data_IF_735559382627
#
_entry.id   IF_735559382627
#
_cell.length_a   1.000
_cell.length_b   1.000
_cell.length_c   1.000
_cell.angle_alpha   90.00
_cell.angle_beta   90.00
_cell.angle_gamma   90.00
#
_symmetry.space_group_name_H-M   'P 1'
#
loop_
_entity.id
_entity.type
_entity.pdbx_description
1 polymer ?
#
# COMPACT_ATOMS: atom_id res chain seq x y z
N UNK A 1 -16.81 21.38 8.18
CA UNK A 1 -16.31 22.01 7.71
C UNK A 1 -15.82 23.17 7.43
N UNK A 2 -15.11 24.42 7.26
CA UNK A 2 -15.47 25.84 7.42
C UNK A 2 -14.48 26.60 6.53
N UNK A 3 -15.11 27.76 6.02
CA UNK A 3 -14.21 28.33 5.47
C UNK A 3 -14.21 28.07 3.95
N UNK A 4 -12.66 27.92 3.42
CA UNK A 4 -12.55 27.30 2.36
C UNK A 4 -12.81 25.89 1.41
N UNK A 5 -12.50 24.98 2.57
CA UNK A 5 -12.73 23.68 2.86
C UNK A 5 -14.43 23.38 2.40
N UNK A 6 -15.69 24.10 2.77
CA UNK A 6 -16.95 23.72 2.71
C UNK A 6 -16.92 24.11 0.84
N UNK A 7 -16.40 24.95 0.62
CA UNK A 7 -16.33 25.68 -1.39
C UNK A 7 -16.02 24.64 -1.44
N UNK A 8 -14.50 24.48 -1.52
CA UNK A 8 -14.16 22.97 -2.14
C UNK A 8 -15.27 21.73 -2.14
N UNK A 9 -15.84 21.42 -0.81
CA UNK A 9 -16.59 20.51 -0.50
C UNK A 9 -18.18 20.37 -1.70
N UNK A 10 -18.22 21.48 -1.29
CA UNK A 10 -19.63 21.90 -2.68
C UNK A 10 -19.24 21.91 -4.22
N UNK A 11 -18.12 22.21 -4.06
CA UNK A 11 -17.55 22.06 -5.92
C UNK A 11 -17.10 20.55 -6.32
N UNK A 12 -16.78 19.75 -5.54
CA UNK A 12 -16.36 18.53 -5.60
C UNK A 12 -17.84 18.03 -5.47
N UNK A 13 -18.89 18.33 -4.91
CA UNK A 13 -19.97 17.09 -5.08
C UNK A 13 -20.61 17.78 -6.51
N UNK A 14 -20.48 18.92 -6.22
CA UNK A 14 -21.07 19.73 -8.18
C UNK A 14 -20.60 19.18 -9.12
N UNK A 15 -19.28 18.71 -9.14
CA UNK A 15 -18.70 17.67 -9.97
C UNK A 15 -19.63 16.17 -10.48
N UNK A 16 -19.39 15.82 -9.19
CA UNK A 16 -19.81 14.51 -8.78
C UNK A 16 -21.33 14.23 -9.44
N UNK A 17 -22.13 15.59 -9.12
CA UNK A 17 -23.38 15.28 -9.90
C UNK A 17 -23.60 15.49 -11.27
N UNK A 18 -22.77 16.33 -11.47
CA UNK A 18 -22.92 16.55 -12.92
C UNK A 18 -22.05 15.52 -13.80
N UNK A 19 -21.47 14.53 -13.51
CA UNK A 19 -20.55 13.45 -14.24
C UNK A 19 -21.68 12.31 -13.83
N UNK A 20 -23.17 12.42 -13.10
CA UNK A 20 -24.18 11.27 -13.57
C UNK A 20 -24.99 10.99 -15.10
N UNK A 21 -24.91 9.92 -15.28
CA UNK A 21 -25.63 9.43 -16.47
C UNK A 21 -26.66 9.01 -16.55
N UNK A 22 -27.46 9.46 -17.51
CA UNK A 22 -28.85 8.70 -17.62
C UNK A 22 -29.03 7.44 -17.18
N UNK A 23 -30.02 6.94 -15.97
CA UNK A 23 -29.94 5.45 -15.50
C UNK A 23 -29.52 5.57 -14.16
N UNK A 24 -28.47 6.26 -13.93
CA UNK A 24 -28.15 6.43 -12.71
C UNK A 24 -28.86 6.72 -11.71
N UNK A 25 -28.82 5.93 -10.46
CA UNK A 25 -29.92 6.69 -9.62
C UNK A 25 -29.00 7.12 -7.90
N UNK A 26 -29.12 8.36 -6.99
CA UNK A 26 -28.37 8.95 -6.79
C UNK A 26 -29.13 9.39 -5.10
N UNK A 27 -28.56 9.74 -4.06
CA UNK A 27 -28.40 10.56 -3.01
C UNK A 27 -27.49 11.54 -2.68
N UNK A 28 -27.80 12.94 -2.07
CA UNK A 28 -26.95 13.36 -1.24
C UNK A 28 -27.22 13.22 0.18
N UNK A 29 -26.31 13.36 1.35
CA UNK A 29 -26.40 13.17 2.74
C UNK A 29 -25.68 14.19 3.06
N UNK A 30 -26.17 15.39 3.69
CA UNK A 30 -25.35 16.14 4.37
C UNK A 30 -25.60 15.92 5.81
N UNK A 31 -24.57 16.30 6.79
CA UNK A 31 -24.35 16.01 8.37
C UNK A 31 -23.73 17.06 8.63
N UNK A 32 -24.30 17.65 10.17
CA UNK A 32 -22.97 17.54 10.81
C UNK A 32 -23.68 17.21 12.91
N UNK A 33 -24.83 17.75 13.36
CA UNK A 33 -25.15 17.16 14.59
C UNK A 33 -26.53 16.60 14.20
N UNK A 34 -27.04 16.95 13.16
CA UNK A 34 -27.99 16.04 12.26
C UNK A 34 -28.12 15.37 10.72
N UNK A 35 -28.52 14.88 10.32
CA UNK A 35 -28.57 14.62 9.33
C UNK A 35 -29.55 14.42 8.22
N UNK A 36 -29.08 15.69 7.03
CA UNK A 36 -30.71 15.96 6.00
C UNK A 36 -29.60 15.02 4.87
N UNK A 37 -31.11 15.11 4.32
CA UNK A 37 -30.69 13.97 2.97
C UNK A 37 -31.43 14.94 1.90
N UNK A 38 -31.42 14.70 0.66
CA UNK A 38 -31.65 15.87 -0.55
C UNK A 38 -32.93 15.34 -0.79
N UNK A 39 -33.00 13.67 -0.65
CA UNK A 39 -34.38 13.32 -0.68
C UNK A 39 -34.68 12.07 0.22
N UNK A 40 -35.68 11.87 0.47
CA UNK A 40 -36.10 10.56 1.53
C UNK A 40 -35.71 9.13 0.70
N UNK A 41 -35.55 8.91 -0.45
CA UNK A 41 -35.30 7.71 -1.56
C UNK A 41 -34.08 8.33 -2.57
N UNK A 42 -33.64 7.04 -2.81
CA UNK A 42 -32.52 7.24 -4.37
C UNK A 42 -33.49 7.52 -5.35
N UNK A 43 -32.76 8.87 -6.29
CA UNK A 43 -33.49 9.44 -7.26
C UNK A 43 -32.50 9.31 -8.52
N UNK A 44 -33.51 9.04 -9.49
CA UNK A 44 -32.67 9.07 -11.16
C UNK A 44 -32.22 10.41 -11.20
N UNK A 45 -31.40 10.09 -12.15
CA UNK A 45 -30.23 11.11 -12.94
C UNK A 45 -31.27 11.74 -14.09
N UNK A 46 -31.46 12.37 -13.88
CA UNK A 46 -32.62 13.57 -14.76
C UNK A 46 -32.22 14.77 -14.91
N UNK A 47 -32.40 15.62 -15.45
CA UNK A 47 -32.57 17.37 -15.68
C UNK A 47 -33.19 18.32 -14.69
N UNK A 48 -34.25 17.69 -13.83
CA UNK A 48 -34.58 18.12 -12.81
C UNK A 48 -34.06 17.62 -11.66
N UNK A 49 -33.90 16.85 -11.35
CA UNK A 49 -33.35 16.11 -10.36
C UNK A 49 -31.53 16.58 -10.29
N UNK A 50 -30.93 16.49 -11.16
CA UNK A 50 -29.60 17.23 -11.40
C UNK A 50 -29.95 18.64 -10.64
N UNK A 51 -30.67 19.18 -11.74
CA UNK A 51 -30.57 20.87 -11.27
C UNK A 51 -31.10 21.08 -9.21
N UNK A 52 -32.08 20.43 -9.14
CA UNK A 52 -32.67 20.51 -8.14
C UNK A 52 -31.17 19.91 -6.20
N UNK A 53 -31.04 18.95 -7.41
CA UNK A 53 -29.50 18.25 -6.70
C UNK A 53 -28.04 19.80 -6.27
N UNK A 54 -27.78 20.49 -7.59
CA UNK A 54 -26.91 21.27 -7.63
C UNK A 54 -27.55 22.26 -6.67
N UNK A 55 -28.68 22.74 -6.48
CA UNK A 55 -29.44 23.90 -5.80
C UNK A 55 -29.12 23.47 -4.25
N UNK A 56 -29.36 22.31 -3.85
CA UNK A 56 -29.21 21.32 -2.76
C UNK A 56 -27.76 22.11 -2.57
N UNK A 57 -26.82 21.39 -3.06
CA UNK A 57 -25.20 21.75 -3.09
C UNK A 57 -25.08 22.81 -2.63
N UNK A 58 -25.36 24.09 -3.40
CA UNK A 58 -25.05 25.48 -3.38
C UNK A 58 -25.68 26.16 -1.84
N UNK A 59 -26.73 25.31 -0.81
CA UNK A 59 -27.62 25.73 0.18
C UNK A 59 -26.91 25.13 1.41
N UNK A 60 -25.59 24.01 0.94
CA UNK A 60 -24.98 23.51 2.14
C UNK A 60 -24.18 24.73 2.72
N UNK A 61 -24.21 24.49 4.10
CA UNK A 61 -23.10 25.45 5.15
C UNK A 61 -22.29 24.47 6.05
N UNK A 62 -21.29 24.98 6.22
CA UNK A 62 -20.40 24.42 7.43
C UNK A 62 -21.35 24.68 9.06
N UNK A 63 -21.49 23.93 9.86
CA UNK A 63 -21.88 23.85 10.75
C UNK A 63 -22.00 22.91 11.99
N UNK A 64 -21.90 22.78 13.52
CA UNK A 64 -21.99 21.81 14.33
C UNK A 64 -21.23 20.93 14.79
N UNK A 65 -21.65 20.08 15.07
CA UNK A 65 -20.83 18.72 15.35
C UNK A 65 -20.73 17.62 14.00
N UNK A 66 -20.41 16.56 14.44
CA UNK A 66 -19.50 15.30 13.58
C UNK A 66 -20.35 14.00 14.16
N UNK A 67 -21.49 13.47 13.27
CA UNK A 67 -22.59 12.67 13.13
C UNK A 67 -22.26 11.32 12.30
N UNK A 68 -20.79 10.97 12.29
CA UNK A 68 -20.05 10.09 11.38
C UNK A 68 -21.22 8.50 11.20
N UNK A 69 -21.57 8.54 11.95
CA UNK A 69 -22.60 6.96 12.28
C UNK A 69 -23.74 6.67 12.01
N UNK A 70 -24.83 8.23 12.04
CA UNK A 70 -25.36 8.81 11.66
C UNK A 70 -25.77 8.79 9.72
N UNK A 71 -24.89 9.32 9.65
CA UNK A 71 -24.68 10.07 8.17
C UNK A 71 -25.02 8.55 7.03
N UNK A 72 -23.66 7.93 7.68
CA UNK A 72 -23.19 6.68 6.87
C UNK A 72 -24.57 5.64 7.04
N UNK A 73 -25.08 5.44 8.15
CA UNK A 73 -26.19 4.49 8.00
C UNK A 73 -26.99 4.57 7.39
N UNK A 74 -27.52 6.16 7.58
CA UNK A 74 -29.16 6.76 6.78
C UNK A 74 -28.23 6.35 5.00
N UNK A 75 -27.59 7.10 4.55
CA UNK A 75 -26.59 6.78 2.96
C UNK A 75 -26.84 5.26 2.72
N UNK A 76 -26.23 4.18 3.77
CA UNK A 76 -26.36 2.73 3.43
C UNK A 76 -27.34 1.87 3.53
N UNK A 77 -28.47 2.58 4.23
CA UNK A 77 -30.11 1.76 4.54
C UNK A 77 -30.46 2.20 2.94
N UNK A 78 -30.48 3.57 2.45
CA UNK A 78 -30.98 3.96 1.51
C UNK A 78 -30.96 2.50 0.04
N UNK A 79 -29.40 2.00 0.16
CA UNK A 79 -29.07 0.90 -1.15
C UNK A 79 -29.74 -0.28 -0.73
N UNK A 80 -30.64 -0.03 -1.78
CA UNK A 80 -31.25 -1.54 -1.51
C UNK A 80 -31.66 -2.66 -2.57
N UNK A 81 -30.95 -2.33 -3.88
CA UNK A 81 -30.37 -3.09 -5.29
C UNK A 81 -29.57 -3.84 -5.31
N UNK A 82 -29.37 -5.18 -4.84
CA UNK A 82 -28.34 -5.84 -5.01
C UNK A 82 -27.85 -6.34 -6.26
N UNK A 83 -28.16 -5.80 -7.57
CA UNK A 83 -28.06 -6.41 -8.84
C UNK A 83 -26.81 -5.06 -9.44
N UNK A 84 -27.43 -3.60 -8.55
CA UNK A 84 -26.13 -2.92 -8.75
C UNK A 84 -25.13 -2.74 -8.48
N UNK A 85 -24.25 -2.36 -9.05
CA UNK A 85 -23.00 -1.69 -8.09
C UNK A 85 -23.21 -0.53 -7.28
N UNK A 86 -23.12 -0.34 -6.21
CA UNK A 86 -23.52 0.91 -5.40
C UNK A 86 -22.06 1.41 -4.89
N UNK A 87 -21.72 2.93 -5.09
CA UNK A 87 -20.80 3.20 -3.84
C UNK A 87 -21.22 4.50 -3.41
N UNK A 88 -20.77 4.88 -2.11
CA UNK A 88 -20.67 5.64 -1.18
C UNK A 88 -19.56 6.35 -1.33
N UNK A 89 -19.36 7.95 -1.38
CA UNK A 89 -18.49 8.61 -1.34
C UNK A 89 -18.67 9.64 -0.10
N UNK A 90 -17.88 9.08 1.15
CA UNK A 90 -18.10 9.85 1.87
C UNK A 90 -16.74 10.67 2.38
N UNK A 91 -17.19 12.04 2.77
CA UNK A 91 -15.94 12.91 2.86
C UNK A 91 -16.17 13.64 4.06
N UNK A 92 -15.27 13.88 5.17
CA UNK A 92 -15.28 14.51 6.32
C UNK A 92 -14.00 15.50 6.55
N UNK A 93 -14.20 15.88 7.42
CA UNK A 93 -12.86 17.12 7.77
C UNK A 93 -12.59 16.98 9.46
N UNK A 94 -13.27 16.20 10.16
CA UNK A 94 -13.66 16.20 11.41
C UNK A 94 -13.66 14.70 12.17
N UNK A 95 -13.58 14.34 13.69
CA UNK A 95 -13.31 13.97 14.42
C UNK A 95 -15.13 13.51 14.84
N UNK A 96 -15.93 12.23 15.29
CA UNK A 96 -16.84 12.04 15.37
C UNK A 96 -17.21 12.52 16.99
N UNK A 97 -18.14 13.30 17.10
CA UNK A 97 -17.93 14.22 18.14
C UNK A 97 -19.62 14.29 18.49
N UNK A 98 -20.64 13.49 17.88
CA UNK A 98 -22.33 13.37 18.33
C UNK A 98 -22.28 11.95 17.28
N UNK A 99 -23.62 11.15 18.67
CA UNK A 99 -23.86 9.66 18.08
C UNK A 99 -22.91 9.06 18.50
N UNK A 100 -22.58 7.73 17.67
CA UNK A 100 -21.97 6.67 18.10
C UNK A 100 -20.31 7.10 17.97
N UNK A 101 -19.50 7.16 18.88
CA UNK A 101 -18.29 7.95 18.36
C UNK A 101 -17.02 7.06 18.54
N UNK A 102 -17.42 5.74 19.31
CA UNK A 102 -16.44 4.52 18.83
C UNK A 102 -16.14 4.16 17.46
N UNK A 103 -14.99 3.53 17.43
CA UNK A 103 -14.51 3.81 15.95
C UNK A 103 -15.09 2.29 15.07
N UNK A 104 -14.90 1.10 16.52
CA UNK A 104 -15.19 -0.06 16.28
C UNK A 104 -16.70 -0.58 15.91
N UNK A 105 -17.59 0.84 16.70
CA UNK A 105 -19.11 0.58 16.89
C UNK A 105 -19.32 1.17 15.72
N UNK A 106 -18.95 2.35 14.83
CA UNK A 106 -19.45 2.68 14.06
C UNK A 106 -19.14 2.11 13.09
N UNK A 107 -18.16 1.27 12.46
CA UNK A 107 -17.52 0.55 11.65
C UNK A 107 -18.77 -1.13 11.46
N UNK A 108 -18.65 -1.33 12.84
CA UNK A 108 -20.40 -2.61 13.10
C UNK A 108 -21.15 -2.03 12.11
N UNK A 109 -21.65 -0.79 13.10
CA UNK A 109 -22.57 -0.36 12.48
C UNK A 109 -22.96 -0.28 10.80
N UNK A 110 -21.85 0.62 10.28
CA UNK A 110 -22.04 0.57 9.00
C UNK A 110 -22.05 -0.75 8.25
N UNK A 111 -21.20 -1.60 8.63
CA UNK A 111 -21.19 -3.13 7.76
C UNK A 111 -22.69 -3.48 7.72
N UNK A 112 -23.41 -3.10 8.55
CA UNK A 112 -24.41 -4.16 9.21
C UNK A 112 -25.51 -3.56 8.41
N UNK A 113 -25.55 -1.90 8.22
CA UNK A 113 -26.36 -1.37 7.18
C UNK A 113 -26.05 -1.48 5.64
N UNK A 114 -24.98 -2.02 5.46
CA UNK A 114 -24.83 -1.96 4.14
C UNK A 114 -25.23 -3.67 3.47
N UNK A 115 -26.34 -3.62 3.20
CA UNK A 115 -26.96 -4.92 3.10
C UNK A 115 -26.59 -5.73 1.52
N UNK A 116 -26.27 -4.35 0.51
CA UNK A 116 -26.42 -4.54 -0.80
C UNK A 116 -24.57 -4.37 -1.18
N UNK A 117 -23.50 -4.49 0.00
CA UNK A 117 -22.28 -4.72 0.05
C UNK A 117 -21.69 -3.45 -1.37
N UNK A 118 -22.34 -2.65 -0.79
CA UNK A 118 -21.88 -1.11 -1.79
C UNK A 118 -20.51 -0.74 -0.98
N UNK A 119 -19.53 -0.17 -2.15
CA UNK A 119 -18.24 -0.08 -2.07
C UNK A 119 -18.08 1.32 -1.57
N UNK A 120 -17.33 2.13 -0.51
CA UNK A 120 -17.31 3.04 0.31
C UNK A 120 -15.67 3.58 0.45
N UNK A 121 -15.87 4.79 -0.63
CA UNK A 121 -14.46 5.55 -0.68
C UNK A 121 -14.83 6.75 0.61
N UNK A 122 -13.57 6.67 1.18
CA UNK A 122 -13.38 7.55 2.24
C UNK A 122 -12.95 8.67 2.19
N UNK A 123 -13.00 9.77 2.11
CA UNK A 123 -12.22 11.46 2.13
C UNK A 123 -11.78 12.05 3.24
N UNK A 124 -10.78 12.00 3.82
CA UNK A 124 -10.28 12.73 4.61
C UNK A 124 -9.82 14.17 4.45
N UNK A 125 -10.89 15.14 4.72
CA UNK A 125 -10.26 16.60 4.32
C UNK A 125 -8.99 17.22 6.03
N UNK A 126 -7.98 17.77 5.25
CA UNK A 126 -7.14 18.29 5.98
C UNK A 126 -6.61 17.20 7.44
N UNK A 127 -6.01 17.24 8.54
CA UNK A 127 -5.67 17.37 9.08
C UNK A 127 -6.18 16.66 10.52
N UNK A 128 -7.05 17.05 10.74
CA UNK A 128 -8.39 17.04 11.97
C UNK A 128 -9.02 15.65 11.92
N UNK A 129 -9.05 15.01 10.87
CA UNK A 129 -9.71 13.65 10.94
C UNK A 129 -9.43 12.13 11.73
N UNK A 130 -10.46 11.65 12.30
CA UNK A 130 -9.83 10.05 11.94
C UNK A 130 -9.49 9.57 11.44
N UNK A 131 -8.20 9.25 10.85
CA UNK A 131 -7.77 8.86 9.56
C UNK A 131 -8.11 6.62 9.98
N UNK A 132 -8.02 6.46 11.00
CA UNK A 132 -7.88 4.92 11.39
C UNK A 132 -9.21 4.62 11.36
N UNK A 133 -10.45 5.41 11.55
CA UNK A 133 -12.17 5.32 11.12
C UNK A 133 -11.78 5.39 10.04
N UNK A 134 -11.33 6.00 9.03
CA UNK A 134 -11.86 6.44 7.78
C UNK A 134 -10.85 4.85 6.89
N UNK A 135 -9.99 4.49 7.44
CA UNK A 135 -9.12 3.27 6.72
C UNK A 135 -9.98 2.04 6.98
N UNK A 136 -10.44 2.07 8.40
CA UNK A 136 -11.37 0.46 8.86
C UNK A 136 -13.00 0.66 7.86
N UNK A 137 -13.37 2.05 7.31
CA UNK A 137 -14.63 2.25 6.91
C UNK A 137 -14.47 1.46 5.48
N UNK A 138 -13.61 2.14 4.75
CA UNK A 138 -13.06 1.88 3.33
C UNK A 138 -13.00 0.64 3.43
N UNK A 139 -11.94 -0.13 4.22
CA UNK A 139 -11.25 -1.45 3.95
C UNK A 139 -12.37 -2.37 4.65
N UNK A 140 -13.12 -2.30 5.14
CA UNK A 140 -14.57 -3.36 5.44
C UNK A 140 -15.16 -3.39 4.76
N UNK A 141 -15.84 -2.09 3.45
CA UNK A 141 -16.77 -1.67 2.64
C UNK A 141 -16.05 -2.23 1.07
N UNK A 142 -14.72 -2.27 0.88
CA UNK A 142 -14.24 -2.93 -0.02
C UNK A 142 -14.00 -0.88 -1.04
N UNK A 143 -13.81 -0.89 -0.58
CA UNK A 143 -13.58 0.82 -0.80
C UNK A 143 -11.78 0.95 -0.84
N UNK A 144 -11.38 2.85 -0.65
CA UNK A 144 -10.53 3.31 -0.53
C UNK A 144 -10.71 4.25 0.61
N UNK A 145 -9.20 4.63 1.27
CA UNK A 145 -9.23 6.13 1.59
C UNK A 145 -8.36 6.96 1.05
N UNK A 146 -8.68 8.04 0.84
CA UNK A 146 -8.21 8.87 0.57
C UNK A 146 -7.63 10.62 1.27
N UNK A 147 -6.80 11.03 1.44
CA UNK A 147 -6.22 12.43 2.07
C UNK A 147 -6.05 13.40 1.68
N UNK A 148 -6.77 14.26 1.69
CA UNK A 148 -6.72 15.72 1.14
C UNK A 148 -5.84 16.96 2.23
N UNK A 149 -4.52 17.07 1.60
CA UNK A 149 -4.02 17.85 2.67
C UNK A 149 -4.82 19.09 2.51
N UNK A 150 -4.30 20.79 3.70
CA UNK A 150 -5.04 21.21 3.42
C UNK A 150 -4.49 22.61 2.27
N UNK A 151 -3.23 22.02 1.95
CA UNK A 151 -3.03 23.18 0.20
C UNK A 151 -3.63 22.24 -0.89
N UNK A 152 -4.29 21.00 -0.71
CA UNK A 152 -4.97 20.22 -2.04
C UNK A 152 -6.17 20.83 -2.34
N UNK A 153 -6.50 20.56 -3.73
CA UNK A 153 -8.17 20.64 -4.05
C UNK A 153 -9.00 19.01 -3.83
N UNK A 154 -9.59 19.42 -3.04
CA UNK A 154 -10.29 18.41 -2.94
C UNK A 154 -11.52 17.86 -4.22
N UNK A 155 -11.57 18.85 -5.19
CA UNK A 155 -12.22 18.19 -6.47
C UNK A 155 -10.98 17.62 -7.19
N UNK A 156 -9.53 17.79 -7.06
CA UNK A 156 -8.96 16.92 -7.94
C UNK A 156 -8.60 15.76 -7.36
N UNK A 157 -8.96 15.01 -6.04
CA UNK A 157 -9.02 13.73 -5.48
C UNK A 157 -10.42 13.35 -6.02
N UNK A 158 -11.29 13.65 -5.75
CA UNK A 158 -12.49 13.57 -5.85
C UNK A 158 -12.82 13.08 -7.63
N UNK A 159 -12.27 13.88 -8.65
CA UNK A 159 -12.13 13.94 -10.06
C UNK A 159 -11.67 12.62 -10.37
N UNK A 160 -10.38 12.24 -9.34
CA UNK A 160 -9.57 11.21 -10.36
C UNK A 160 -9.89 9.88 -9.46
N UNK A 161 -10.92 9.68 -8.34
CA UNK A 161 -11.56 8.59 -8.19
C UNK A 161 -12.93 8.69 -9.21
N UNK A 162 -13.53 9.32 -9.10
CA UNK A 162 -14.77 9.19 -10.50
C UNK A 162 -14.57 8.64 -11.24
N UNK A 163 -13.31 9.22 -12.08
CA UNK A 163 -12.84 8.67 -13.22
C UNK A 163 -12.75 7.38 -13.40
N UNK A 164 -12.03 6.24 -12.09
CA UNK A 164 -11.74 5.04 -11.79
C UNK A 164 -13.28 4.73 -12.09
N UNK A 165 -14.34 4.65 -10.70
CA UNK A 165 -15.41 3.73 -10.77
C UNK A 165 -16.44 4.36 -11.74
N UNK A 166 -16.36 5.41 -12.54
CA UNK A 166 -17.19 5.47 -13.74
C UNK A 166 -17.39 4.77 -14.49
N UNK A 167 -16.06 3.77 -14.42
CA UNK A 167 -16.28 2.79 -15.79
C UNK A 167 -15.69 1.70 -15.12
N UNK A 168 -16.72 0.82 -14.15
CA UNK A 168 -16.09 -0.22 -13.80
C UNK A 168 -16.14 -1.39 -15.05
N UNK A 169 -15.25 -2.56 -15.19
CA UNK A 169 -14.69 -3.22 -16.39
C UNK A 169 -14.93 -4.66 -15.53
N UNK A 170 -14.74 -4.84 -14.52
CA UNK A 170 -15.20 -6.44 -13.75
C UNK A 170 -15.49 -6.37 -12.30
N UNK A 171 -16.18 -6.30 -11.31
CA UNK A 171 -16.85 -6.33 -9.98
C UNK A 171 -16.77 -7.61 -9.96
N UNK A 172 -16.75 -7.62 -8.02
CA UNK A 172 -16.37 -8.75 -7.34
C UNK A 172 -15.77 -9.88 -8.16
N UNK A 173 -14.32 -9.28 -8.09
CA UNK A 173 -13.62 -10.48 -8.81
C UNK A 173 -13.20 -11.49 -7.69
N UNK A 174 -13.10 -12.67 -8.28
CA UNK A 174 -12.18 -13.80 -7.75
C UNK A 174 -11.39 -14.42 -8.58
N UNK A 175 -10.23 -15.20 -8.00
CA UNK A 175 -9.09 -15.73 -8.60
C UNK A 175 -8.91 -16.97 -8.51
N UNK A 176 -9.17 -18.08 -8.85
CA UNK A 176 -9.22 -19.91 -8.57
C UNK A 176 -8.11 -20.17 -9.71
N UNK A 177 -7.25 -21.23 -9.04
CA UNK A 177 -6.25 -21.89 -9.31
C UNK A 177 -6.42 -23.37 -9.59
N UNK A 178 -6.28 -24.14 -10.64
CA UNK A 178 -6.23 -25.25 -11.10
C UNK A 178 -5.10 -25.76 -11.43
N UNK A 179 -4.62 -26.96 -10.40
CA UNK A 179 -3.03 -27.76 -10.00
C UNK A 179 -3.61 -28.72 -10.78
N UNK A 180 -2.40 -28.64 -12.07
CA UNK A 180 -2.46 -29.89 -12.57
C UNK A 180 -1.58 -31.40 -12.23
N UNK A 181 -2.09 -31.78 -11.06
CA UNK A 181 -1.59 -32.86 -9.81
C UNK A 181 -2.75 -32.86 -8.89
N UNK A 182 -2.63 -34.07 -8.26
CA UNK A 182 -3.77 -33.96 -7.45
C UNK A 182 -3.22 -33.44 -6.05
N UNK A 183 -3.89 -32.51 -5.12
CA UNK A 183 -3.86 -32.67 -3.80
C UNK A 183 -4.21 -32.78 -2.96
N UNK A 184 -4.08 -33.40 -1.85
CA UNK A 184 -4.80 -34.14 -1.11
C UNK A 184 -5.63 -33.03 -0.41
N UNK A 185 -6.85 -33.42 -0.39
CA UNK A 185 -7.92 -32.11 0.65
C UNK A 185 -7.95 -32.04 1.76
N UNK A 186 -6.84 -32.80 2.53
CA UNK A 186 -6.44 -32.49 3.99
C UNK A 186 -4.95 -31.65 3.95
N UNK A 187 -4.86 -30.96 2.47
CA UNK A 187 -3.36 -29.89 2.81
C UNK A 187 -3.90 -28.66 3.07
N UNK A 188 -3.14 -28.44 3.52
CA UNK A 188 -3.13 -26.50 3.48
C UNK A 188 -2.96 -25.76 1.74
N UNK A 189 -3.73 -25.25 2.12
CA UNK A 189 -3.96 -24.50 0.68
C UNK A 189 -2.43 -24.36 -0.23
N UNK A 190 -2.74 -24.96 -1.53
CA UNK A 190 -1.11 -24.94 -2.05
C UNK A 190 -1.24 -23.35 -2.31
N UNK A 191 -1.62 -22.05 -2.40
CA UNK A 191 -1.55 -20.95 -2.71
C UNK A 191 -1.93 -19.95 -1.35
N UNK A 192 -1.15 -19.29 -1.02
CA UNK A 192 -1.06 -18.80 0.29
C UNK A 192 -0.70 -17.17 0.10
N UNK A 193 -0.99 -16.46 1.46
CA UNK A 193 -0.29 -15.01 1.67
C UNK A 193 -0.56 -14.08 0.29
N UNK A 194 -1.49 -14.30 0.01
CA UNK A 194 -1.53 -13.66 -1.42
C UNK A 194 -2.22 -11.78 -0.85
N UNK A 195 -1.89 -11.20 -1.59
CA UNK A 195 -1.54 -9.43 -1.55
C UNK A 195 -2.56 -8.90 -2.96
N UNK A 196 -3.28 -8.25 -2.67
CA UNK A 196 -4.48 -8.21 -2.06
C UNK A 196 -5.09 -9.32 -1.23
N UNK A 197 -5.28 -8.96 -0.34
CA UNK A 197 -6.32 -10.33 0.33
C UNK A 197 -7.79 -10.45 0.22
N UNK A 198 -8.24 -9.01 -0.37
CA UNK A 198 -9.34 -9.32 -1.01
C UNK A 198 -9.07 -8.28 -2.44
N UNK A 199 -9.80 -8.62 -3.46
CA UNK A 199 -9.49 -8.20 -4.81
C UNK A 199 -11.11 -7.06 -4.43
N UNK A 200 -9.99 -6.29 -5.43
CA UNK A 200 -10.98 -4.54 -5.62
C UNK A 200 -11.68 -4.80 -6.83
N UNK A 201 -12.90 -3.98 -7.34
CA UNK A 201 -13.51 -4.19 -8.40
C UNK A 201 -11.86 -3.32 -9.59
N UNK A 202 -12.45 -4.13 -10.79
CA UNK A 202 -11.04 -3.59 -11.68
C UNK A 202 -11.85 -2.54 -12.82
N UNK A 203 -11.12 -1.32 -12.85
CA UNK A 203 -11.79 0.16 -13.64
C UNK A 203 -10.81 -0.11 -15.06
N UNK A 204 -11.49 0.53 -15.99
CA UNK A 204 -11.09 0.38 -17.49
C UNK A 204 -9.55 1.52 -16.85
N UNK A 205 -8.34 0.28 -17.80
CA UNK A 205 -7.38 1.27 -17.87
C UNK A 205 -6.03 0.78 -16.61
N UNK A 206 -6.69 0.10 -15.84
CA UNK A 206 -6.04 -0.45 -14.89
C UNK A 206 -5.56 -1.80 -14.50
N UNK A 207 -4.74 -2.32 -13.87
CA UNK A 207 -4.09 -3.50 -13.87
C UNK A 207 -3.64 -4.14 -12.86
N UNK A 208 -4.74 -5.43 -12.56
CA UNK A 208 -4.35 -6.26 -11.49
C UNK A 208 -3.27 -6.80 -11.38
N UNK A 209 -2.69 -6.47 -10.02
CA UNK A 209 -1.59 -7.08 -9.87
C UNK A 209 -1.78 -8.02 -8.26
N UNK A 210 -1.39 -9.22 -8.23
CA UNK A 210 -1.94 -10.11 -7.50
C UNK A 210 -0.52 -11.23 -7.22
N UNK A 211 -0.09 -10.83 -5.83
CA UNK A 211 1.32 -11.47 -5.35
C UNK A 211 0.81 -12.47 -4.57
N UNK A 212 2.01 -13.83 -4.44
CA UNK A 212 0.89 -14.63 -3.07
C UNK A 212 2.57 -15.87 -3.38
N UNK A 213 2.02 -17.15 -2.04
CA UNK A 213 3.28 -17.76 -2.11
C UNK A 213 2.54 -19.38 -2.60
N UNK A 214 3.17 -19.83 -3.08
CA UNK A 214 2.50 -21.08 -3.48
C UNK A 214 3.62 -22.42 -3.22
N UNK A 215 3.11 -23.62 -2.82
CA UNK A 215 3.99 -24.77 -2.14
C UNK A 215 4.63 -25.51 -3.37
N UNK A 216 3.51 -25.96 -4.35
CA UNK A 216 3.95 -26.87 -5.87
C UNK A 216 3.91 -26.08 -7.13
N UNK A 217 5.22 -26.39 -7.65
CA UNK A 217 5.97 -25.94 -9.01
C UNK A 217 4.48 -26.87 -9.91
N UNK A 218 4.83 -26.50 -11.19
CA UNK A 218 3.97 -27.14 -12.29
C UNK A 218 3.17 -26.01 -13.15
N UNK A 219 2.19 -27.00 -14.03
CA UNK A 219 1.49 -26.48 -14.61
C UNK A 219 0.12 -25.98 -14.08
N UNK A 220 -0.47 -25.16 -13.97
CA UNK A 220 -1.74 -24.61 -13.70
C UNK A 220 -2.88 -24.01 -14.62
N UNK A 221 -3.99 -23.67 -13.96
CA UNK A 221 -5.18 -22.84 -14.48
C UNK A 221 -5.18 -21.70 -13.77
N UNK A 222 -5.63 -20.56 -14.09
CA UNK A 222 -5.76 -19.63 -13.36
C UNK A 222 -7.39 -18.62 -14.18
N UNK A 223 -8.07 -18.82 -13.24
CA UNK A 223 -9.35 -18.56 -13.75
C UNK A 223 -9.67 -17.19 -12.63
N UNK A 224 -9.45 -16.03 -13.68
CA UNK A 224 -10.32 -14.57 -13.41
C UNK A 224 -11.64 -14.74 -13.72
N UNK A 225 -13.08 -14.74 -12.21
CA UNK A 225 -13.86 -14.34 -12.40
C UNK A 225 -14.47 -12.73 -11.83
N UNK A 226 -15.84 -12.58 -12.56
CA UNK A 226 -16.57 -11.28 -11.65
C UNK A 226 -17.28 -11.09 -12.39
N UNK A 227 -18.49 -9.94 -12.40
CA UNK A 227 -19.26 -9.71 -13.06
C UNK A 227 -19.23 -8.45 -13.80
N UNK A 228 -19.26 -8.38 -15.08
CA UNK A 228 -19.96 -7.30 -16.03
C UNK A 228 -21.24 -6.98 -16.50
N UNK A 229 -21.41 -5.73 -16.28
CA UNK A 229 -22.81 -5.12 -15.72
C UNK A 229 -23.82 -6.57 -15.48
N UNK A 230 -23.35 -6.71 -13.89
CA UNK A 230 -24.88 -7.59 -13.83
C UNK A 230 -24.36 -9.06 -13.99
N UNK A 231 -23.55 -9.56 -15.20
CA UNK A 231 -23.51 -10.87 -15.62
C UNK A 231 -22.08 -11.77 -14.93
N UNK A 232 -22.16 -12.76 -15.00
CA UNK A 232 -20.97 -13.59 -13.80
C UNK A 232 -20.30 -14.06 -15.16
N UNK A 233 -18.99 -13.41 -15.42
CA UNK A 233 -17.98 -13.76 -16.72
C UNK A 233 -16.83 -14.72 -16.08
N UNK A 234 -15.92 -14.88 -16.55
CA UNK A 234 -14.64 -15.78 -16.51
C UNK A 234 -13.73 -16.17 -17.40
N UNK A 235 -12.59 -15.97 -16.79
CA UNK A 235 -11.45 -15.81 -18.45
C UNK A 235 -10.43 -16.59 -17.69
N UNK A 236 -9.80 -17.79 -18.25
CA UNK A 236 -8.95 -18.77 -17.81
C UNK A 236 -7.77 -18.65 -18.79
N UNK A 237 -6.71 -18.48 -17.96
CA UNK A 237 -4.96 -18.58 -18.40
C UNK A 237 -4.08 -19.58 -17.97
N UNK A 238 -3.88 -20.06 -19.09
CA UNK A 238 -2.64 -21.09 -18.54
C UNK A 238 -1.69 -20.41 -18.30
N UNK A 239 -0.65 -21.18 -16.95
CA UNK A 239 0.27 -20.86 -16.41
C UNK A 239 1.67 -21.76 -16.45
N UNK A 240 2.65 -21.42 -16.17
CA UNK A 240 3.45 -22.73 -15.42
C UNK A 240 3.93 -21.70 -13.74
N UNK A 241 3.98 -22.47 -12.17
CA UNK A 241 4.82 -22.22 -11.51
C UNK A 241 5.92 -22.83 -11.50
N UNK A 242 7.21 -22.11 -11.52
CA UNK A 242 8.69 -22.47 -11.43
C UNK A 242 9.32 -22.69 -10.40
N UNK A 243 9.55 -24.52 -9.86
CA UNK A 243 9.94 -25.05 -8.36
C UNK A 243 11.22 -24.09 -7.90
N UNK A 244 12.14 -23.63 -8.46
CA UNK A 244 13.31 -22.83 -8.32
C UNK A 244 13.44 -21.61 -9.42
N UNK A 245 13.52 -20.68 -8.99
CA UNK A 245 13.57 -19.65 -10.19
C UNK A 245 15.38 -19.62 -10.77
N UNK A 246 15.66 -19.96 -11.21
CA UNK A 246 17.61 -20.07 -11.91
C UNK A 246 18.09 -18.56 -12.25
N UNK A 247 16.79 -17.23 -12.89
CA UNK A 247 16.82 -17.00 -13.55
C UNK A 247 16.22 -15.22 -12.00
N UNK A 248 17.77 -14.50 -12.36
CA UNK A 248 17.28 -13.23 -11.41
C UNK A 248 16.38 -12.36 -11.68
N UNK A 249 15.65 -12.54 -12.80
CA UNK A 249 14.64 -11.55 -13.62
C UNK A 249 13.68 -11.23 -12.76
N UNK A 250 13.17 -12.13 -12.09
CA UNK A 250 11.52 -12.62 -11.23
C UNK A 250 12.08 -12.15 -10.20
N UNK A 251 13.92 -11.45 -9.62
CA UNK A 251 13.78 -11.58 -8.32
C UNK A 251 13.01 -10.31 -7.38
N UNK A 252 12.59 -9.23 -8.56
CA UNK A 252 11.85 -8.08 -8.24
C UNK A 252 10.37 -8.46 -7.37
N UNK A 253 9.79 -9.79 -7.71
CA UNK A 253 8.01 -10.70 -7.58
C UNK A 253 8.61 -10.83 -5.58
N UNK A 254 9.59 -10.97 -5.01
CA UNK A 254 9.71 -11.79 -4.13
C UNK A 254 9.82 -9.85 -3.00
N UNK A 255 10.60 -9.06 -3.79
CA UNK A 255 10.18 -7.86 -3.21
C UNK A 255 9.19 -7.42 -3.03
N UNK A 256 8.50 -7.05 -4.14
CA UNK A 256 6.91 -6.72 -4.37
C UNK A 256 6.17 -7.59 -3.37
N UNK A 257 6.39 -8.70 -3.00
CA UNK A 257 5.28 -9.59 -2.07
C UNK A 257 5.78 -9.32 -0.89
N UNK A 258 6.90 -8.74 -0.03
CA UNK A 258 7.53 -8.97 0.87
C UNK A 258 6.63 -7.02 1.21
N UNK A 259 6.90 -6.29 0.50
CA UNK A 259 6.36 -4.64 0.18
C UNK A 259 4.79 -5.30 0.60
N UNK A 260 4.22 -5.54 0.03
CA UNK A 260 2.38 -5.72 0.19
C UNK A 260 2.37 -6.23 1.58
N UNK A 261 3.41 -7.56 2.00
CA UNK A 261 2.90 -8.10 3.34
C UNK A 261 3.50 -7.06 4.81
N UNK A 262 4.81 -6.51 4.17
CA UNK A 262 4.60 -5.48 5.09
C UNK A 262 3.75 -4.29 5.00
N UNK A 263 3.35 -3.58 4.13
CA UNK A 263 1.66 -2.93 4.15
C UNK A 263 0.65 -3.75 4.80
N UNK A 264 0.64 -4.78 4.78
CA UNK A 264 -0.59 -5.75 5.68
C UNK A 264 -0.34 -5.83 6.88
N UNK A 265 0.86 -5.90 7.29
CA UNK A 265 0.96 -5.80 8.86
C UNK A 265 0.52 -4.48 9.50
N UNK A 266 1.52 -3.59 8.75
CA UNK A 266 1.05 -1.92 9.69
C UNK A 266 -0.43 -2.15 9.13
N UNK A 267 -1.12 -2.29 8.61
CA UNK A 267 -2.63 -1.89 8.53
C UNK A 267 -3.65 -3.55 9.72
N UNK A 268 -2.91 -4.23 10.23
CA UNK A 268 -3.03 -5.83 10.93
C UNK A 268 -2.91 -4.79 12.00
N UNK A 269 -2.01 -4.27 12.46
CA UNK A 269 -1.33 -3.61 13.73
C UNK A 269 -2.52 -2.66 14.13
N UNK A 270 -2.71 -1.91 13.10
CA UNK A 270 -3.07 -0.76 12.68
C UNK A 270 -4.86 -0.45 13.29
N UNK A 271 -5.58 -1.47 12.48
CA UNK A 271 -7.07 -1.79 12.56
C UNK A 271 -7.19 -3.03 13.88
N UNK A 272 -6.24 -3.74 14.00
CA UNK A 272 -6.73 -4.79 15.01
C UNK A 272 -5.79 -4.78 16.26
N UNK A 273 -5.27 -3.92 16.67
CA UNK A 273 -3.82 -3.81 17.65
C UNK A 273 -2.79 -4.21 17.51
N UNK A 274 -2.03 -4.14 18.56
CA UNK A 274 -0.28 -4.80 18.73
C UNK A 274 0.02 -5.95 19.05
N UNK A 275 0.30 -6.62 18.24
CA UNK A 275 0.68 -8.26 17.66
C UNK A 275 2.70 -8.20 17.65
N UNK A 276 3.27 -9.02 18.91
CA UNK A 276 4.22 -9.13 18.44
C UNK A 276 4.73 -9.55 17.63
N UNK A 277 4.67 -10.85 17.48
CA UNK A 277 4.45 -11.74 16.11
C UNK A 277 4.48 -11.28 14.62
N UNK A 278 3.38 -10.11 14.38
CA UNK A 278 3.71 -9.01 13.26
C UNK A 278 4.85 -7.99 12.99
N UNK A 279 5.38 -7.86 14.32
CA UNK A 279 6.24 -6.71 14.45
C UNK A 279 7.44 -7.92 13.78
N UNK A 280 7.78 -9.04 15.06
CA UNK A 280 9.01 -9.78 14.11
C UNK A 280 9.07 -9.69 12.89
N UNK A 281 8.25 -10.48 11.99
CA UNK A 281 7.83 -10.50 11.02
C UNK A 281 8.44 -9.54 9.95
N UNK A 282 8.17 -8.13 10.24
CA UNK A 282 7.69 -6.98 9.64
C UNK A 282 9.62 -6.74 10.06
N UNK A 283 9.76 -6.31 11.21
CA UNK A 283 11.48 -6.27 11.07
C UNK A 283 12.15 -7.39 10.53
N UNK A 284 12.36 -8.69 10.63
CA UNK A 284 12.79 -10.05 9.67
C UNK A 284 12.67 -9.48 8.37
N UNK A 285 11.14 -8.93 7.30
CA UNK A 285 11.21 -8.60 6.12
C UNK A 285 12.18 -7.40 5.82
N UNK A 286 11.87 -6.46 6.20
CA UNK A 286 12.33 -4.98 6.51
C UNK A 286 14.12 -5.53 6.00
N UNK A 287 14.93 -6.44 7.39
CA UNK A 287 16.12 -6.89 7.24
C UNK A 287 16.81 -7.61 5.54
N UNK A 288 15.57 -8.30 5.49
CA UNK A 288 15.87 -9.73 4.13
C UNK A 288 15.77 -8.79 2.87
N UNK A 289 14.69 -7.88 2.66
CA UNK A 289 14.33 -7.62 1.20
C UNK A 289 14.83 -5.66 1.36
N UNK A 290 15.81 -4.93 2.33
CA UNK A 290 15.72 -4.06 2.54
C UNK A 290 14.50 -2.61 2.36
N UNK A 291 13.66 -3.71 2.87
CA UNK A 291 12.46 -2.45 2.75
C UNK A 291 12.40 -1.61 4.38
N UNK A 292 13.34 -0.37 3.74
CA UNK A 292 12.73 0.41 5.49
C UNK A 292 11.56 1.57 5.57
N UNK A 293 10.89 0.72 6.60
CA UNK A 293 9.75 1.60 6.96
C UNK A 293 10.11 2.59 8.51
N UNK A 294 9.06 3.26 8.70
CA UNK A 294 9.20 4.33 9.25
C UNK A 294 9.29 3.95 11.18
N UNK A 295 8.84 2.65 11.00
CA UNK A 295 9.05 1.68 12.36
C UNK A 295 10.51 0.83 12.63
N UNK A 296 10.95 0.90 11.07
CA UNK A 296 12.18 -0.18 11.18
C UNK A 296 13.68 0.94 10.85
N UNK A 297 13.18 2.06 10.59
CA UNK A 297 14.10 2.79 9.89
C UNK A 297 15.69 3.00 10.89
N UNK A 298 15.73 2.71 12.40
CA UNK A 298 16.70 2.17 13.12
C UNK A 298 17.30 1.31 12.57
N UNK A 299 17.23 0.32 11.75
CA UNK A 299 18.01 -0.60 10.99
C UNK A 299 18.62 -0.22 10.16
N UNK A 300 19.17 0.99 9.68
CA UNK A 300 19.46 1.85 8.44
C UNK A 300 21.07 2.34 9.61
N UNK A 301 21.39 2.75 11.07
CA UNK A 301 21.81 2.96 11.72
C UNK A 301 23.29 2.15 11.84
N UNK A 302 24.66 2.79 11.78
CA UNK A 302 25.45 1.98 11.33
C UNK A 302 25.71 0.83 12.65
N UNK A 303 25.29 1.78 13.89
CA UNK A 303 25.51 0.63 15.06
C UNK A 303 24.75 -0.20 15.67
N UNK A 304 23.67 -0.37 14.53
CA UNK A 304 22.81 -1.28 14.66
C UNK A 304 23.27 -2.82 13.69
N UNK A 305 23.45 -3.58 15.06
CA UNK A 305 23.30 -4.92 14.07
C UNK A 305 22.25 -5.72 13.85
N UNK A 306 22.43 -6.15 12.82
CA UNK A 306 20.95 -6.59 12.10
C UNK A 306 20.55 -7.97 12.80
N UNK A 307 21.66 -9.09 13.29
CA UNK A 307 21.94 -9.92 14.44
C UNK A 307 21.24 -10.00 15.42
N UNK A 308 20.96 -8.56 16.36
CA UNK A 308 20.51 -8.81 17.21
C UNK A 308 19.02 -8.43 17.34
N UNK A 309 18.46 -9.74 16.72
CA UNK A 309 16.48 -9.80 16.72
C UNK A 309 15.68 -9.70 17.91
N UNK A 310 16.36 -9.70 19.02
CA UNK A 310 15.18 -9.54 20.14
C UNK A 310 15.83 -8.43 20.13
N UNK A 311 16.42 -7.65 20.27
CA UNK A 311 17.01 -6.14 20.32
C UNK A 311 16.17 -4.90 19.38
N UNK A 312 16.11 -5.54 17.89
CA UNK A 312 16.05 -4.79 16.41
C UNK A 312 13.79 -5.44 16.93
N UNK A 313 13.42 -6.17 17.52
CA UNK A 313 12.11 -6.98 17.34
C UNK A 313 11.24 -5.54 18.46
N UNK A 314 12.37 -5.46 19.98
CA UNK A 314 11.76 -4.73 20.87
C UNK A 314 11.98 -2.65 20.12
N UNK A 315 12.49 -2.70 19.88
CA UNK A 315 12.63 -1.47 19.18
C UNK A 315 11.71 -1.33 17.64
N UNK A 316 11.35 -1.77 17.34
CA UNK A 316 9.99 -2.16 16.27
C UNK A 316 8.98 -2.25 16.95
N UNK A 317 8.58 -2.60 17.84
CA UNK A 317 7.32 -2.61 18.59
C UNK A 317 7.13 -1.72 19.59
N UNK A 318 8.66 -1.12 20.03
CA UNK A 318 8.22 0.28 20.76
C UNK A 318 7.86 1.62 19.76
N UNK A 319 8.54 1.68 18.33
CA UNK A 319 7.74 2.66 17.40
C UNK A 319 7.01 2.63 16.65
N UNK A 320 6.04 1.10 16.58
CA UNK A 320 4.68 0.56 16.06
C UNK A 320 3.82 1.12 17.47
N UNK A 321 3.85 0.67 18.47
CA UNK A 321 3.21 1.55 19.23
C UNK A 321 2.82 2.91 19.58
N UNK A 322 4.15 3.66 19.69
CA UNK A 322 4.03 4.79 20.03
C UNK A 322 3.34 5.73 18.93
N UNK A 323 3.77 5.41 17.72
CA UNK A 323 3.42 5.79 16.22
C UNK A 323 1.95 6.06 15.57
N UNK A 324 1.47 4.44 15.17
CA UNK A 324 -0.17 4.05 15.11
C UNK A 324 -0.97 4.46 16.18
N UNK A 325 -0.33 4.88 17.69
CA UNK A 325 -1.77 5.61 18.59
C UNK A 325 -1.67 6.81 17.56
N UNK A 326 -1.47 7.51 16.96
CA UNK A 326 -1.86 8.71 16.55
C UNK A 326 -2.87 8.87 15.23
N UNK A 327 -4.31 8.32 15.84
CA UNK A 327 -5.41 8.80 15.10
C UNK A 327 -5.23 10.01 14.02
N UNK A 328 -5.11 11.41 14.38
CA UNK A 328 -5.39 12.56 13.32
C UNK A 328 -3.97 12.91 13.24
N UNK A 329 -4.07 14.26 13.19
CA UNK A 329 -2.98 15.47 12.67
C UNK A 329 -2.21 14.64 11.45
N UNK A 330 -1.10 15.41 10.92
CA UNK A 330 -0.02 15.29 9.67
C UNK A 330 0.04 13.39 10.11
N UNK A 331 0.63 13.60 11.29
CA UNK A 331 1.79 12.01 11.37
C UNK A 331 0.40 10.90 11.23
N UNK A 332 -0.63 10.95 12.05
CA UNK A 332 -1.78 10.23 11.45
C UNK A 332 -1.88 9.75 9.94
N UNK A 333 -2.01 11.20 9.13
CA UNK A 333 -2.40 10.72 7.69
C UNK A 333 -1.52 10.23 7.19
N UNK A 334 -0.26 10.96 7.46
CA UNK A 334 1.45 10.39 6.89
C UNK A 334 1.14 8.72 6.55
N UNK A 335 1.07 8.15 7.95
CA UNK A 335 0.83 6.57 7.98
C UNK A 335 0.40 6.35 7.67
N UNK A 336 -1.42 6.45 6.92
CA UNK A 336 -2.09 6.11 6.25
C UNK A 336 -1.89 6.07 5.06
N UNK A 337 -1.72 6.85 4.53
CA UNK A 337 -1.25 7.09 3.56
C UNK A 337 -0.07 6.08 2.75
N UNK A 338 0.91 6.06 4.12
CA UNK A 338 2.11 5.03 3.81
C UNK A 338 1.47 3.97 3.64
N UNK A 339 1.05 3.67 4.29
CA UNK A 339 0.30 2.33 4.73
C UNK A 339 -0.11 1.31 3.12
N UNK A 340 -0.83 2.64 2.41
CA UNK A 340 -1.92 2.00 1.42
C UNK A 340 -0.94 2.06 0.65
N UNK A 341 0.02 3.03 0.39
CA UNK A 341 1.16 2.58 -0.72
C UNK A 341 2.35 1.50 -0.64
N UNK A 342 2.26 0.78 0.26
CA UNK A 342 3.02 -0.10 0.35
C UNK A 342 1.53 -1.55 -0.04
N UNK A 343 0.63 -1.41 0.27
CA UNK A 343 -0.42 -2.47 0.30
C UNK A 343 -1.09 -2.16 -1.35
N UNK A 344 -0.84 -1.28 -2.35
CA UNK A 344 -1.29 -1.10 -3.69
C UNK A 344 0.16 -1.08 -4.48
N UNK A 345 1.08 -1.42 -4.04
CA UNK A 345 2.82 -1.40 -4.68
C UNK A 345 2.76 -1.96 -5.75
N UNK A 346 3.00 -1.72 -7.13
CA UNK A 346 2.92 -2.57 -8.59
C UNK A 346 4.27 -3.20 -8.57
N UNK A 347 5.54 -2.21 -7.92
CA UNK A 347 7.15 -2.34 -8.41
C UNK A 347 7.52 -2.55 -6.63
N UNK A 348 8.80 -3.80 -6.44
CA UNK A 348 9.41 -3.47 -5.47
C UNK A 348 9.72 -2.34 -5.11
N UNK A 349 10.63 -1.89 -3.92
CA UNK A 349 11.55 -0.35 -3.38
C UNK A 349 12.71 -0.87 -4.09
N UNK A 350 12.57 0.19 -5.54
CA UNK A 350 13.68 0.69 -6.28
C UNK A 350 14.62 -0.52 -6.89
N UNK A 351 14.11 -1.30 -8.30
CA UNK A 351 14.64 -1.58 -8.85
C UNK A 351 14.38 -0.77 -10.23
N UNK A 352 15.25 0.01 -10.73
CA UNK A 352 15.17 1.10 -11.51
C UNK A 352 14.22 1.92 -12.27
N UNK A 353 14.47 2.86 -12.25
CA UNK A 353 13.46 4.13 -12.88
C UNK A 353 11.90 4.56 -12.65
N UNK A 354 11.55 4.04 -11.60
CA UNK A 354 10.39 4.61 -11.33
C UNK A 354 10.24 4.62 -9.48
N UNK A 355 10.62 5.98 -8.86
CA UNK A 355 9.70 6.00 -7.32
C UNK A 355 8.69 5.31 -7.25
N UNK A 356 8.30 5.04 -5.74
CA UNK A 356 7.07 4.43 -5.88
C UNK A 356 5.95 5.08 -6.84
N UNK A 357 5.29 3.79 -8.05
CA UNK A 357 4.17 4.44 -8.77
C UNK A 357 3.02 5.43 -8.16
N UNK A 358 3.28 6.30 -7.54
CA UNK A 358 2.10 7.07 -7.37
C UNK A 358 1.67 7.70 -8.87
N UNK A 359 0.34 6.90 -9.10
CA UNK A 359 -0.63 7.70 -10.22
C UNK A 359 -0.18 9.25 -10.07
N UNK A 360 0.52 9.95 -11.11
CA UNK A 360 1.30 10.95 -11.42
C UNK A 360 -0.24 11.90 -11.21
N UNK A 361 -0.40 12.44 -10.17
CA UNK A 361 -1.33 13.74 -9.59
C UNK A 361 -0.44 14.95 -10.42
N UNK A 362 -1.00 15.01 -11.29
CA UNK A 362 -0.92 16.20 -11.73
C UNK A 362 -0.90 17.50 -11.09
N UNK A 363 -0.30 18.60 -10.98
CA UNK A 363 -0.06 19.63 -10.21
C UNK A 363 0.44 20.17 -8.59
N UNK A 364 1.99 19.52 -8.93
CA UNK A 364 2.60 20.26 -7.71
C UNK A 364 4.08 21.11 -7.95
N UNK A 365 4.16 22.16 -8.24
CA UNK A 365 5.39 22.48 -8.15
C UNK A 365 6.09 22.25 -7.58
N UNK A 366 6.95 21.42 -6.99
CA UNK A 366 8.00 20.61 -6.40
C UNK A 366 9.61 20.96 -6.97
N UNK A 367 10.35 22.47 -6.32
CA UNK A 367 11.67 22.72 -6.59
C UNK A 367 12.24 20.94 -6.78
N UNK A 368 12.93 21.63 -8.02
CA UNK A 368 13.79 20.48 -8.34
C UNK A 368 14.75 19.87 -7.70
N UNK A 369 15.08 18.55 -7.07
CA UNK A 369 15.81 18.24 -6.30
C UNK A 369 16.89 17.63 -7.56
N UNK A 370 17.90 17.95 -7.69
CA UNK A 370 19.34 17.40 -8.63
C UNK A 370 19.21 16.02 -8.29
N UNK A 371 18.90 15.27 -8.91
CA UNK A 371 18.82 13.43 -8.89
C UNK A 371 20.35 13.45 -9.72
N UNK A 372 20.97 13.52 -8.08
CA UNK A 372 22.37 13.21 -9.03
C UNK A 372 22.36 11.62 -9.67
N UNK A 373 23.26 11.98 -10.89
CA UNK A 373 23.64 10.47 -11.54
C UNK A 373 24.17 9.42 -10.76
N UNK A 374 23.40 8.15 -9.82
CA UNK A 374 24.41 7.60 -9.16
C UNK A 374 24.42 6.37 -10.35
N UNK A 375 26.19 6.32 -10.22
CA UNK A 375 26.88 5.06 -11.33
C UNK A 375 25.64 3.72 -10.69
N UNK A 376 24.71 3.44 -11.46
CA UNK A 376 24.11 2.16 -11.60
C UNK A 376 24.98 0.97 -11.56
N UNK A 377 26.02 0.74 -11.27
CA UNK A 377 26.99 -0.08 -10.73
C UNK A 377 27.16 -0.19 -9.57
N UNK A 378 27.13 1.00 -9.00
CA UNK A 378 27.21 0.93 -6.99
C UNK A 378 25.62 0.43 -6.67
N UNK A 379 24.18 0.64 -6.71
CA UNK A 379 23.42 -0.01 -6.57
C UNK A 379 22.28 1.17 -6.07
N UNK A 380 21.34 1.15 -5.93
CA UNK A 380 20.22 2.02 -5.32
C UNK A 380 20.53 2.38 -3.80
N UNK A 381 20.19 3.51 -3.44
CA UNK A 381 19.85 3.68 -1.90
C UNK A 381 18.47 3.49 -1.74
N UNK A 382 18.78 3.09 -0.47
CA UNK A 382 16.67 2.88 -0.03
C UNK A 382 16.08 4.19 0.47
N UNK A 383 15.14 4.17 -0.02
CA UNK A 383 14.32 5.24 0.39
C UNK A 383 13.57 4.75 1.88
N UNK A 384 13.51 5.97 2.54
CA UNK A 384 12.48 5.73 3.35
C UNK A 384 11.45 6.73 3.51
N UNK A 385 9.99 6.80 4.56
CA UNK A 385 9.46 7.91 4.86
C UNK A 385 9.52 8.38 6.49
N UNK A 386 9.62 8.99 7.12
CA UNK A 386 9.70 9.30 8.36
C UNK A 386 7.86 9.58 8.99
N UNK A 387 7.98 9.99 10.15
CA UNK A 387 6.61 9.85 10.71
C UNK A 387 5.91 11.17 10.43
N UNK A 388 6.50 11.85 9.89
CA UNK A 388 5.67 13.51 9.39
C UNK A 388 5.54 13.33 7.72
N UNK A 389 5.67 12.16 6.83
CA UNK A 389 5.63 11.72 5.71
C UNK A 389 6.77 12.55 4.99
N UNK A 390 7.85 13.15 5.56
CA UNK A 390 8.78 13.42 4.62
C UNK A 390 9.60 12.18 4.25
N UNK A 391 10.13 12.46 2.90
CA UNK A 391 10.56 11.11 2.09
C UNK A 391 12.34 11.54 2.41
N UNK A 392 13.02 10.48 2.98
CA UNK A 392 14.52 10.48 2.83
C UNK A 392 15.19 9.24 2.25
N UNK A 393 15.78 9.84 1.24
CA UNK A 393 17.35 8.58 1.40
C UNK A 393 18.03 8.32 1.81
N UNK A 394 18.63 6.81 2.28
CA UNK A 394 19.23 6.34 3.36
C UNK A 394 20.51 5.56 2.70
N UNK A 395 21.31 6.83 2.75
CA UNK A 395 22.63 6.21 2.04
C UNK A 395 23.65 5.17 2.68
N UNK A 396 23.15 4.67 3.94
CA UNK A 396 23.17 3.14 4.76
C UNK A 396 22.73 2.10 3.74
N UNK A 397 21.81 2.18 3.11
CA UNK A 397 21.04 0.65 2.96
C UNK A 397 21.19 1.12 1.57
N UNK A 398 21.92 -0.26 0.64
CA UNK A 398 21.55 0.08 -0.62
C UNK A 398 21.33 -1.22 -1.15
N UNK A 399 20.39 -1.22 -2.53
CA UNK A 399 19.80 -2.49 -2.99
C UNK A 399 20.28 -2.93 -4.15
N UNK A 400 21.48 -4.27 -4.50
CA UNK A 400 22.09 -3.94 -5.60
C UNK A 400 21.74 -5.58 -6.26
N UNK A 401 21.01 -5.67 -7.43
CA UNK A 401 20.29 -6.92 -7.93
C UNK A 401 19.28 -7.69 -7.15
N UNK A 402 19.43 -8.39 -6.46
CA UNK A 402 18.63 -9.41 -5.53
C UNK A 402 19.13 -8.90 -4.04
N UNK A 403 20.15 -8.50 -4.08
CA UNK A 403 20.76 -8.51 -2.51
C UNK A 403 20.35 -7.16 -1.91
N UNK A 404 20.35 -6.75 -0.66
CA UNK A 404 19.92 -6.02 0.23
C UNK A 404 21.43 -5.53 1.01
N UNK A 405 22.52 -4.76 1.22
CA UNK A 405 23.78 -4.36 2.21
C UNK A 405 23.19 -3.27 2.88
N UNK A 406 23.66 -3.35 3.84
CA UNK A 406 23.85 -2.36 4.79
C UNK A 406 24.91 -2.06 5.58
N UNK A 407 25.66 -0.39 5.41
CA UNK A 407 26.64 -0.16 6.02
C UNK A 407 26.61 -0.46 7.43
N UNK A 408 27.88 -1.16 7.75
CA UNK A 408 27.92 -1.72 9.37
C UNK A 408 29.03 -1.79 9.61
N UNK A 409 30.00 -0.98 10.53
CA UNK A 409 31.06 -0.66 11.02
C UNK A 409 32.15 0.14 9.72
N UNK A 410 31.58 0.95 9.07
CA UNK A 410 32.40 0.97 7.77
C UNK A 410 32.39 -0.33 6.76
N UNK A 411 31.62 -1.28 6.84
CA UNK A 411 31.48 -2.33 5.55
C UNK A 411 29.94 -2.54 4.78
N UNK A 412 30.12 -2.62 3.78
CA UNK A 412 28.96 -3.25 3.28
C UNK A 412 28.47 -4.54 3.91
N UNK A 413 27.49 -4.99 4.43
CA UNK A 413 27.31 -6.53 5.29
C UNK A 413 25.82 -6.93 4.59
N UNK A 414 25.56 -8.20 3.18
CA UNK A 414 24.78 -8.35 2.89
C UNK A 414 23.74 -8.97 4.02
N UNK A 415 22.46 -8.88 3.94
CA UNK A 415 21.29 -8.80 4.98
C UNK A 415 21.40 -10.45 5.05
N UNK A 416 21.91 -11.29 4.29
CA UNK A 416 21.74 -12.35 4.58
C UNK A 416 22.74 -13.36 5.08
N UNK A 417 23.80 -12.46 5.87
CA UNK A 417 25.01 -12.89 6.00
C UNK A 417 24.78 -12.99 7.64
N UNK A 418 24.96 -14.52 7.87
CA UNK A 418 24.54 -14.94 9.81
C UNK A 418 26.10 -14.32 10.35
N UNK A 419 25.93 -13.93 11.80
CA UNK A 419 27.36 -13.54 12.45
C UNK A 419 28.45 -15.13 12.44
N UNK A 420 28.24 -16.23 12.43
CA UNK A 420 29.13 -17.29 11.64
C UNK A 420 29.76 -17.02 10.92
N UNK A 421 28.66 -16.96 9.32
CA UNK A 421 29.42 -16.74 8.44
C UNK A 421 29.96 -15.38 8.54
N UNK A 422 30.38 -14.77 8.69
CA UNK A 422 30.67 -13.21 9.13
C UNK A 422 32.01 -13.79 9.78
N UNK A 423 32.45 -14.56 10.56
CA UNK A 423 33.66 -15.12 11.34
C UNK A 423 34.34 -15.93 10.04
N UNK A 424 33.71 -16.64 9.64
CA UNK A 424 34.53 -17.52 8.57
C UNK A 424 34.08 -17.17 7.24
N UNK A 425 34.15 -15.97 6.75
CA UNK A 425 34.25 -15.19 5.63
C UNK A 425 35.95 -15.76 5.08
N UNK A 426 35.79 -15.92 3.92
CA UNK A 426 37.03 -15.90 3.03
C UNK A 426 37.44 -14.65 2.63
N UNK A 427 38.34 -14.26 2.80
CA UNK A 427 39.10 -13.12 2.65
C UNK A 427 39.49 -12.75 1.04
N UNK A 428 39.35 -11.90 0.76
CA UNK A 428 39.94 -11.80 -0.93
C UNK A 428 40.11 -10.09 -1.13
N UNK A 429 41.39 -9.74 -1.50
CA UNK A 429 41.36 -8.21 -2.04
C UNK A 429 40.93 -7.52 -3.26
N UNK A 430 40.24 -6.65 -3.67
CA UNK A 430 40.05 -6.54 -4.85
C UNK A 430 41.34 -6.39 -5.86
N UNK A 431 41.28 -6.82 -6.93
CA UNK A 431 42.42 -7.11 -7.97
C UNK A 431 43.16 -7.86 -7.90
N UNK A 432 43.36 -8.72 -7.08
CA UNK A 432 43.75 -9.74 -6.65
C UNK A 432 43.51 -11.07 -7.32
N UNK A 433 44.83 -12.05 -7.84
CA UNK A 433 44.33 -13.35 -8.67
C UNK A 433 42.45 -13.78 -7.76
N UNK A 434 43.11 -14.03 -7.31
CA UNK A 434 41.12 -14.49 -6.02
C UNK A 434 40.34 -13.84 -6.49
N UNK A 435 40.23 -12.80 -6.57
CA UNK A 435 39.31 -11.50 -6.60
C UNK A 435 39.08 -11.65 -8.76
N UNK A 436 39.98 -12.10 -9.69
CA UNK A 436 39.66 -12.30 -10.85
C UNK A 436 39.08 -13.49 -11.12
N UNK A 437 39.62 -14.63 -10.46
CA UNK A 437 38.95 -16.50 -10.35
C UNK A 437 37.34 -16.19 -9.28
N UNK A 438 37.13 -15.68 -8.48
CA UNK A 438 35.65 -15.25 -7.93
C UNK A 438 34.57 -14.49 -8.67
N UNK A 439 35.21 -13.54 -10.05
CA UNK A 439 34.83 -12.76 -10.95
C UNK A 439 34.30 -13.80 -12.07
N UNK A 440 35.39 -14.75 -12.36
CA UNK A 440 35.47 -15.62 -13.42
C UNK A 440 34.21 -16.79 -13.14
N UNK A 441 34.20 -17.34 -12.36
CA UNK A 441 33.49 -18.54 -11.54
C UNK A 441 31.93 -17.95 -11.21
N UNK A 442 31.83 -16.77 -11.57
CA UNK A 442 30.35 -16.66 -11.01
C UNK A 442 29.81 -15.69 -11.92
N UNK A 443 30.26 -15.56 -13.09
CA UNK A 443 29.59 -14.80 -14.43
C UNK A 443 29.50 -13.16 -14.37
N UNK A 444 28.42 -12.92 -15.00
CA UNK A 444 28.33 -11.25 -14.81
C UNK A 444 27.30 -11.05 -14.11
N UNK A 445 26.77 -12.00 -13.07
CA UNK A 445 25.86 -12.07 -11.80
C UNK A 445 26.41 -11.15 -11.07
N UNK A 446 27.98 -11.64 -10.50
CA UNK A 446 28.87 -11.09 -9.32
C UNK A 446 29.11 -9.69 -9.97
N UNK A 447 29.70 -9.52 -10.81
CA UNK A 447 30.26 -8.47 -11.20
C UNK A 447 29.46 -6.78 -10.71
N UNK A 448 28.08 -7.09 -10.62
CA UNK A 448 27.48 -5.41 -9.49
C UNK A 448 28.15 -5.98 -8.33
N UNK A 449 27.84 -7.12 -7.53
CA UNK A 449 28.51 -7.01 -6.12
C UNK A 449 29.86 -6.98 -5.79
N UNK A 450 30.65 -6.83 -7.41
CA UNK A 450 32.06 -6.28 -6.88
C UNK A 450 32.10 -5.24 -6.89
N UNK A 451 31.79 -4.28 -7.61
CA UNK A 451 31.44 -2.80 -7.69
C UNK A 451 31.23 -2.06 -6.70
N UNK A 452 31.68 -2.24 -5.17
CA UNK A 452 31.37 -1.45 -3.84
C UNK A 452 33.19 -1.07 -4.22
N UNK A 453 33.17 0.36 -3.97
CA UNK A 453 34.82 0.92 -3.47
C UNK A 453 35.16 0.55 -1.98
N UNK A 454 34.06 0.30 -0.84
CA UNK A 454 34.57 -0.10 0.23
C UNK A 454 34.29 -1.30 0.52
N UNK A 455 34.55 -1.42 1.79
CA UNK A 455 34.76 -3.32 2.00
C UNK A 455 33.37 -3.45 2.04
N UNK A 456 33.14 -4.80 1.86
CA UNK A 456 32.16 -5.66 1.65
C UNK A 456 32.03 -7.41 1.89
N UNK A 457 30.93 -7.77 2.65
CA UNK A 457 30.60 -8.98 3.04
C UNK A 457 29.12 -9.20 2.77
N UNK A 458 29.59 -10.57 2.09
CA UNK A 458 28.69 -11.18 1.03
C UNK A 458 28.65 -12.29 0.72
N UNK A 459 27.37 -13.12 0.68
CA UNK A 459 27.10 -14.57 0.34
C UNK A 459 26.98 -15.06 -1.08
N UNK A 460 27.76 -15.59 -1.31
CA UNK A 460 28.01 -16.02 -2.99
C UNK A 460 27.53 -17.58 -2.91
N UNK A 461 26.74 -17.54 -3.94
CA UNK A 461 26.57 -19.20 -3.71
C UNK A 461 26.46 -19.89 -2.14
N UNK A 462 27.46 -21.06 -1.34
CA UNK A 462 27.42 -21.88 -0.49
C UNK A 462 28.04 -21.17 0.59
N UNK A 463 29.28 -20.30 0.19
CA UNK A 463 30.46 -19.33 0.53
C UNK A 463 30.22 -18.00 1.04
N UNK A 464 30.50 -17.39 2.35
CA UNK A 464 30.83 -16.25 2.39
C UNK A 464 32.03 -15.61 1.75
N UNK A 465 32.08 -14.05 1.50
CA UNK A 465 33.42 -13.51 1.13
C UNK A 465 33.29 -12.58 2.05
N UNK A 466 34.39 -11.79 2.32
CA UNK A 466 34.91 -10.34 2.87
C UNK A 466 36.08 -9.42 1.54
N UNK A 467 35.46 -9.46 0.67
CA UNK A 467 36.20 -8.42 -0.44
C UNK A 467 36.72 -6.45 0.64
N UNK A 468 38.18 -6.75 0.78
CA UNK A 468 38.71 -5.87 1.00
C UNK A 468 39.09 -5.02 0.10
N UNK A 469 38.96 -3.36 -0.19
CA UNK A 469 39.63 -2.58 -1.03
C UNK A 469 41.16 -2.89 -1.40
N UNK A 470 41.40 -2.89 -2.32
CA UNK A 470 43.40 -2.79 -2.95
C UNK A 470 43.84 -2.16 -1.76
N UNK A 471 45.42 -2.10 -1.19
CA UNK A 471 46.08 -1.34 -0.36
C UNK A 471 46.46 -0.21 -1.01
N UNK A 472 46.27 0.85 -0.81
CA UNK A 472 46.98 2.10 -1.14
C UNK A 472 48.75 2.06 -2.11
N UNK A 473 48.46 2.64 -2.71
CA UNK A 473 49.52 1.83 -3.71
C UNK A 473 50.86 2.74 -3.26
#
# INVERSE_FOLDING_TARGET
>A
MSGTKIEQAKEALKFLINQLKPGDTFNVIAYDSAVESFRPELQRADEATIKAALAFADGLYAGGSTNIDGALQTALKMLNDPKRTSYVLFMTDGLPTVGERDELKIAANARQANGVHARLFAFGVGFDVNSRLLDRLAHEQRGQSAYVRPNESIEAHVSALYSKIGSPLLTDLAVNFEFDRVIPASSASPISRTYPRQLTDLFQGEQLVWVGRYKYGGPIKVTLAGSVAGERKSFTFPATLVEKSADETNGFVEKLWATRRIGEIIDELDLKGHNQELVDEMVQLSIRHGIITPYTSFLAEENVRLADHAGNNRRGYARVQRDLAKLDGEQGVAQREYKGRLREAVSGPAGGGGGFGLPALAGGSGGGMKRKKMDAAKGQAAVTQDAAGVVQVLDSVRNVGQKTFFLKEQRWQDSTVTPEQAKNAVRVAQFSSEYFDLAASHGGTLAKYLAFDEPILVNLGAKTYQIDPAPPE
#
